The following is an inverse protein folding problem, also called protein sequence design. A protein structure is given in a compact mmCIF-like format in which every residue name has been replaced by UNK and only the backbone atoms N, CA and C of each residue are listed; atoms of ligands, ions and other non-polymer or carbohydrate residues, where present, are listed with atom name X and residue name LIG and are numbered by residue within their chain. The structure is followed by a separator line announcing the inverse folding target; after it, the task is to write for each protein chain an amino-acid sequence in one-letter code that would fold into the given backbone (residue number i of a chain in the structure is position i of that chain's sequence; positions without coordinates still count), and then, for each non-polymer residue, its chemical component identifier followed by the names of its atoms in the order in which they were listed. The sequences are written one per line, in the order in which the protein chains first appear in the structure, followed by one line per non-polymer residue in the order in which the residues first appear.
data_IF_713127665931
#
_entry.id   IF_713127665931
#
_cell.length_a   1.000
_cell.length_b   1.000
_cell.length_c   1.000
_cell.angle_alpha   90.00
_cell.angle_beta   90.00
_cell.angle_gamma   90.00
#
_symmetry.space_group_name_H-M   'P 1'
#
loop_
_entity.id
_entity.type
_entity.pdbx_description
1 polymer ?
#
# COMPACT_ATOMS: atom_id res chain seq x y z
N UNK A 1 15.23 2.26 -10.08
CA UNK A 1 14.31 2.19 -9.71
C UNK A 1 14.35 1.79 -8.33
N UNK A 2 13.04 2.34 -7.93
CA UNK A 2 13.14 1.78 -6.62
C UNK A 2 11.56 0.71 -5.67
N UNK A 3 12.08 0.36 -4.72
CA UNK A 3 11.20 -0.76 -4.56
C UNK A 3 10.13 -0.58 -3.45
N UNK A 4 8.58 -0.49 -3.66
CA UNK A 4 7.32 0.27 -3.06
C UNK A 4 6.78 -1.23 -2.33
N UNK A 5 7.06 -1.45 -0.89
CA UNK A 5 6.31 -2.70 -0.25
C UNK A 5 5.19 -2.04 0.30
N UNK A 6 3.89 -2.48 1.04
CA UNK A 6 2.82 -2.32 1.72
C UNK A 6 2.97 -3.10 2.78
N UNK A 7 2.69 -3.02 3.53
CA UNK A 7 1.60 -4.28 4.89
C UNK A 7 0.34 -3.97 5.01
N UNK A 8 -0.21 -4.89 5.01
CA UNK A 8 -1.91 -5.17 5.24
C UNK A 8 -2.01 -6.20 5.95
N UNK A 9 -2.66 -5.75 7.08
CA UNK A 9 -3.13 -6.51 7.87
C UNK A 9 -4.67 -7.09 7.50
N UNK A 10 -5.31 -8.44 8.03
CA UNK A 10 -6.03 -8.97 7.85
C UNK A 10 -7.23 -8.36 9.36
N UNK A 11 -6.81 -8.43 9.97
CA UNK A 11 -7.59 -7.80 10.88
C UNK A 11 -7.32 -6.07 11.60
N UNK A 12 -8.49 -5.82 12.11
CA UNK A 12 -8.84 -4.17 12.40
C UNK A 12 -7.53 -3.67 13.24
N UNK A 13 -7.15 -2.56 12.96
CA UNK A 13 -5.83 -1.95 13.88
C UNK A 13 -6.63 -0.72 13.85
N UNK A 14 -6.66 -0.24 15.28
CA UNK A 14 -6.97 0.58 15.89
C UNK A 14 -5.91 1.72 15.85
N UNK A 15 -5.66 2.95 14.79
CA UNK A 15 -4.71 3.51 14.94
C UNK A 15 -4.67 4.77 14.88
N UNK A 16 -3.71 5.76 15.81
CA UNK A 16 -3.72 6.67 16.49
C UNK A 16 -4.16 8.00 14.92
N UNK A 17 -5.21 8.25 15.44
CA UNK A 17 -5.68 9.83 14.22
C UNK A 17 -5.77 11.11 15.12
N UNK A 18 -5.18 12.19 15.32
CA UNK A 18 -4.61 13.12 15.79
C UNK A 18 -5.59 14.65 15.04
N UNK A 19 -7.21 14.91 15.42
CA UNK A 19 -7.85 16.44 15.20
C UNK A 19 -7.82 17.32 16.12
N UNK A 20 -7.20 17.33 16.71
CA UNK A 20 -7.47 18.45 18.27
C UNK A 20 -6.61 19.58 17.96
N UNK A 21 -6.89 20.73 17.92
CA UNK A 21 -6.24 21.96 17.10
C UNK A 21 -4.79 22.06 17.94
N UNK A 22 -4.72 21.13 19.47
CA UNK A 22 -2.80 21.05 19.80
C UNK A 22 -2.02 20.44 18.91
N UNK A 23 -2.57 20.03 17.84
CA UNK A 23 -1.44 19.15 16.89
C UNK A 23 -0.60 18.32 17.14
N UNK A 24 -1.61 17.37 18.36
CA UNK A 24 -0.77 16.02 19.19
C UNK A 24 -0.05 16.34 20.39
N UNK A 25 -0.05 18.00 20.82
CA UNK A 25 0.46 18.30 22.03
C UNK A 25 -0.10 17.76 23.16
N UNK A 26 0.67 16.89 23.94
CA UNK A 26 -0.42 16.60 24.89
C UNK A 26 -1.71 15.43 24.88
N UNK A 27 -1.88 15.08 23.73
CA UNK A 27 -2.82 14.35 23.33
C UNK A 27 -2.49 12.84 23.81
N UNK A 28 -3.51 12.12 24.51
CA UNK A 28 -3.19 10.83 24.98
C UNK A 28 -4.83 10.17 25.32
N UNK A 29 -5.81 10.99 24.23
CA UNK A 29 -6.99 10.34 24.56
C UNK A 29 -7.44 9.01 23.23
N UNK A 30 -7.32 8.29 24.06
CA UNK A 30 -6.85 7.10 22.67
C UNK A 30 -8.89 6.61 22.37
N UNK A 31 -9.41 7.38 22.69
CA UNK A 31 -11.21 7.08 22.62
C UNK A 31 -11.12 7.32 20.88
N UNK A 32 -12.31 6.58 20.29
CA UNK A 32 -12.35 6.89 18.69
C UNK A 32 -13.14 7.83 18.60
N UNK A 33 -12.68 8.65 17.70
CA UNK A 33 -13.02 9.64 17.02
C UNK A 33 -14.74 10.29 17.28
N UNK A 34 -15.59 9.10 17.13
CA UNK A 34 -16.75 9.21 17.33
C UNK A 34 -17.04 9.71 19.10
N UNK A 35 -16.25 9.10 19.82
CA UNK A 35 -16.52 9.53 21.40
C UNK A 35 -15.49 11.09 21.51
N UNK A 36 -15.08 11.85 20.98
CA UNK A 36 -14.27 12.56 20.86
C UNK A 36 -12.97 12.50 20.90
N UNK A 37 -12.27 11.11 21.31
CA UNK A 37 -10.97 10.75 20.92
C UNK A 37 -10.32 10.95 19.60
N UNK A 38 -9.37 10.62 19.75
CA UNK A 38 -8.19 10.62 19.03
C UNK A 38 -7.52 9.37 17.95
N UNK A 39 -9.01 8.57 17.81
CA UNK A 39 -8.31 6.91 17.49
C UNK A 39 -9.26 6.77 16.46
N UNK A 40 -9.24 5.84 15.28
CA UNK A 40 -9.99 5.56 14.11
C UNK A 40 -9.44 4.00 14.18
N UNK A 41 -10.44 3.39 13.97
CA UNK A 41 -10.37 1.80 13.26
C UNK A 41 -9.85 2.25 11.96
N UNK A 42 -8.68 1.30 11.24
CA UNK A 42 -8.28 1.53 9.99
C UNK A 42 -8.53 0.47 9.55
N UNK A 43 -9.39 0.50 8.04
CA UNK A 43 -9.73 -0.84 7.18
C UNK A 43 -8.66 -1.05 6.03
N UNK A 44 -7.20 -1.69 6.46
CA UNK A 44 -6.11 -1.74 5.28
C UNK A 44 -6.28 -2.65 4.10
N UNK A 45 -7.66 -3.64 4.67
CA UNK A 45 -8.31 -4.13 3.20
C UNK A 45 -8.61 -3.31 1.99
N UNK A 46 -9.46 -2.71 2.61
CA UNK A 46 -10.10 -1.54 1.72
C UNK A 46 -9.37 -0.71 1.25
N UNK A 47 -8.24 -0.07 2.33
CA UNK A 47 -7.57 1.13 1.45
C UNK A 47 -6.58 0.14 0.41
N UNK A 48 -6.17 -0.87 0.45
CA UNK A 48 -5.70 -2.01 -0.21
C UNK A 48 -6.02 -1.73 -2.07
N UNK A 49 -7.57 -2.31 -1.85
CA UNK A 49 -8.66 -1.65 -2.98
C UNK A 49 -8.75 -0.68 -3.65
N UNK A 50 -8.69 0.18 -2.94
CA UNK A 50 -8.78 1.83 -3.06
C UNK A 50 -7.66 2.22 -4.02
N UNK A 51 -6.45 1.41 -3.43
CA UNK A 51 -5.23 1.97 -4.31
C UNK A 51 -4.98 0.85 -5.77
N UNK A 52 -5.47 -0.26 -5.58
CA UNK A 52 -5.78 -1.37 -6.69
C UNK A 52 -6.70 -1.12 -7.89
N UNK A 53 -7.50 -0.13 -7.73
CA UNK A 53 -8.18 0.59 -8.24
C UNK A 53 -8.27 1.50 -9.09
N UNK A 54 -7.23 2.50 -7.98
CA UNK A 54 -6.54 3.62 -8.91
C UNK A 54 -5.89 3.50 -10.09
N UNK A 55 -4.45 2.10 -9.45
CA UNK A 55 -3.58 2.04 -9.83
C UNK A 55 -3.99 1.39 -11.33
N UNK A 56 -5.09 0.47 -11.48
CA UNK A 56 -5.59 -0.18 -12.33
C UNK A 56 -5.40 -1.43 -12.27
N UNK A 57 -4.50 -2.05 -11.21
CA UNK A 57 -3.78 -2.84 -11.14
C UNK A 57 -3.80 -4.15 -9.75
N UNK A 58 -3.68 -5.19 -9.48
CA UNK A 58 -3.66 -5.67 -8.67
C UNK A 58 -2.34 -6.14 -8.06
N UNK A 59 -2.24 -5.56 -6.65
CA UNK A 59 -0.90 -5.72 -6.23
C UNK A 59 -0.36 -7.48 -6.10
N UNK A 60 0.93 -7.80 -6.44
CA UNK A 60 1.50 -8.61 -5.95
C UNK A 60 1.37 -8.89 -4.27
N UNK A 61 0.77 -10.08 -4.05
CA UNK A 61 0.89 -10.55 -2.10
C UNK A 61 2.47 -11.51 -2.52
N UNK A 62 2.76 -11.57 -1.25
CA UNK A 62 4.09 -12.46 -0.80
C UNK A 62 3.02 -13.44 0.17
N UNK A 63 4.04 -14.62 0.16
CA UNK A 63 3.42 -15.30 1.30
C UNK A 63 4.30 -15.23 2.76
N UNK A 64 4.48 -16.02 3.44
CA UNK A 64 4.47 -15.75 4.80
C UNK A 64 6.55 -16.62 4.68
N UNK A 65 6.91 -17.02 3.04
CA UNK A 65 8.38 -16.68 2.89
C UNK A 65 8.74 -15.69 2.68
N UNK A 66 8.15 -14.61 3.02
CA UNK A 66 8.95 -13.21 2.59
C UNK A 66 9.31 -13.26 1.23
N UNK A 67 9.82 -13.43 -0.01
CA UNK A 67 9.93 -14.03 -1.25
C UNK A 67 9.13 -13.17 -2.04
N UNK A 68 10.26 -11.66 -2.63
CA UNK A 68 9.49 -10.53 -2.96
C UNK A 68 10.28 -11.33 -5.05
N UNK A 69 9.03 -11.39 -5.73
CA UNK A 69 8.86 -11.83 -6.39
C UNK A 69 9.93 -10.69 -7.61
N UNK A 70 10.91 -10.77 -8.72
CA UNK A 70 11.49 -10.22 -9.28
C UNK A 70 11.07 -10.22 -10.75
N UNK A 71 10.89 -8.57 -10.77
CA UNK A 71 10.21 -7.95 -12.24
C UNK A 71 10.96 -7.86 -12.99
N UNK A 72 10.89 -8.14 -14.47
CA UNK A 72 11.76 -7.66 -15.53
C UNK A 72 12.49 -6.78 -15.43
N UNK A 73 12.44 -6.02 -14.78
CA UNK A 73 12.89 -4.76 -14.84
C UNK A 73 13.92 -4.09 -13.74
N UNK A 74 14.26 -5.30 -13.20
CA UNK A 74 15.31 -5.26 -11.52
C UNK A 74 16.76 -5.37 -12.57
N UNK A 75 16.96 -6.15 -13.78
CA UNK A 75 18.16 -6.83 -14.08
C UNK A 75 18.89 -5.80 -15.19
N UNK A 76 18.48 -4.75 -16.01
CA UNK A 76 18.97 -4.12 -17.10
C UNK A 76 18.40 -2.82 -17.69
N UNK A 77 18.08 -1.35 -16.18
CA UNK A 77 18.18 -0.47 -16.75
C UNK A 77 18.86 0.39 -17.48
N UNK A 78 19.23 0.50 -19.00
CA UNK A 78 20.42 1.27 -19.25
C UNK A 78 19.84 2.43 -18.97
N UNK A 79 19.68 3.69 -18.86
CA UNK A 79 19.53 5.03 -18.78
C UNK A 79 20.49 5.96 -20.24
N UNK A 80 19.23 6.32 -20.72
CA UNK A 80 20.02 6.72 -22.07
C UNK A 80 20.00 6.33 -23.63
N UNK A 81 19.12 5.76 -23.67
CA UNK A 81 18.97 4.59 -24.47
C UNK A 81 17.23 4.68 -25.22
N UNK A 82 16.95 5.25 -26.12
CA UNK A 82 15.76 5.17 -26.52
C UNK A 82 14.66 4.32 -26.96
N UNK A 83 13.68 3.39 -26.17
CA UNK A 83 13.18 2.40 -26.00
C UNK A 83 12.54 1.86 -27.62
N UNK A 84 13.01 0.76 -28.46
CA UNK A 84 12.17 0.18 -29.45
C UNK A 84 11.39 -0.11 -29.22
N UNK A 85 10.11 0.14 -30.09
CA UNK A 85 8.66 0.04 -29.74
C UNK A 85 8.19 -1.35 -28.97
N UNK A 86 8.13 -1.78 -27.82
CA UNK A 86 7.29 -2.73 -27.63
C UNK A 86 7.06 -2.56 -26.09
N UNK A 87 5.24 -2.15 -25.94
CA UNK A 87 4.91 -1.84 -24.52
C UNK A 87 5.18 -2.68 -23.68
N UNK A 88 5.54 -2.38 -22.22
CA UNK A 88 5.49 -3.48 -20.80
C UNK A 88 4.08 -4.22 -21.25
N UNK A 89 4.49 -5.60 -21.13
CA UNK A 89 3.01 -6.37 -20.93
C UNK A 89 3.47 -7.24 -19.43
N UNK A 90 2.01 -6.21 -18.76
CA UNK A 90 1.98 -6.71 -17.62
C UNK A 90 1.29 -8.67 -18.01
N UNK A 91 1.84 -9.30 -17.23
CA UNK A 91 1.21 -10.81 -17.28
C UNK A 91 -0.02 -10.81 -16.53
N UNK A 92 -0.99 -11.12 -16.95
CA UNK A 92 -2.97 -10.82 -16.19
C UNK A 92 -2.71 -12.57 -15.75
N UNK A 93 -2.92 -13.00 -14.40
CA UNK A 93 -2.75 -14.06 -14.13
C UNK A 93 -4.54 -13.65 -13.86
N UNK A 94 -5.05 -14.41 -14.69
CA UNK A 94 -6.55 -14.50 -14.53
C UNK A 94 -6.76 -15.78 -14.03
N UNK A 95 -6.95 -16.41 -12.21
CA UNK A 95 -7.69 -17.45 -12.15
C UNK A 95 -9.23 -17.64 -12.35
N UNK A 96 -9.22 -18.93 -12.98
CA UNK A 96 -10.85 -19.31 -13.35
C UNK A 96 -11.39 -19.83 -12.05
#
# INVERSE_FOLDING_TARGET
MGLAISLVSAHPEKVWYHKCPSRGLHCNNTALVTQRGCAIWYDEPKLLEDIEEHLGVTIAQIDTDMVVPVDEFDGKVVYGSKRSTKGAVFDRVVSV
#
